data_IF_988265480108
#
_entry.id   IF_988265480108
#
_cell.length_a   1.000
_cell.length_b   1.000
_cell.length_c   1.000
_cell.angle_alpha   90.00
_cell.angle_beta   90.00
_cell.angle_gamma   90.00
#
_symmetry.space_group_name_H-M   'P 1'
#
loop_
_entity.id
_entity.type
_entity.pdbx_description
1 polymer ?
#
# COMPACT_ATOMS: atom_id res chain seq x y z
N UNK A 1 -18.90 13.39 9.14
CA UNK A 1 -19.23 12.11 9.69
C UNK A 1 -18.26 11.39 10.02
N UNK A 2 -18.46 10.23 10.77
CA UNK A 2 -17.11 9.64 11.78
C UNK A 2 -16.82 8.45 10.34
N UNK A 3 -17.51 8.48 9.63
CA UNK A 3 -17.33 7.25 8.75
C UNK A 3 -16.44 7.72 7.54
N UNK A 4 -16.08 8.82 7.05
CA UNK A 4 -15.24 9.44 6.31
C UNK A 4 -14.67 10.28 6.38
N UNK A 5 -13.69 10.60 5.64
CA UNK A 5 -12.52 11.96 6.05
C UNK A 5 -12.35 12.23 4.33
N UNK A 6 -11.91 13.40 3.80
CA UNK A 6 -11.27 13.93 2.39
C UNK A 6 -10.46 15.07 2.86
N UNK A 7 -9.45 15.08 2.39
CA UNK A 7 -8.96 16.51 2.27
C UNK A 7 -8.27 17.13 0.80
N UNK A 8 -7.79 18.47 0.19
CA UNK A 8 -7.50 18.44 -0.71
C UNK A 8 -5.76 18.91 -0.59
N UNK A 9 -5.53 18.61 -1.56
CA UNK A 9 -3.81 19.04 -1.87
C UNK A 9 -3.53 19.33 -3.52
N UNK A 10 -2.18 19.57 -3.70
CA UNK A 10 -2.07 20.17 -4.92
C UNK A 10 -0.86 18.98 -4.96
N UNK A 11 -0.24 18.68 -6.34
CA UNK A 11 0.78 17.91 -6.50
C UNK A 11 1.93 18.75 -6.24
N UNK A 12 2.66 18.36 -6.20
CA UNK A 12 4.27 18.80 -6.05
C UNK A 12 5.41 18.49 -6.59
N UNK A 13 6.46 18.94 -6.92
CA UNK A 13 7.42 18.45 -7.76
C UNK A 13 7.77 16.87 -7.80
N UNK A 14 8.27 16.80 -6.81
CA UNK A 14 8.88 15.97 -5.51
C UNK A 14 7.49 14.59 -5.85
N UNK A 15 6.32 14.77 -6.03
CA UNK A 15 5.58 14.44 -6.13
C UNK A 15 5.44 13.26 -7.20
N UNK A 16 6.43 13.91 -8.20
CA UNK A 16 6.41 13.27 -9.62
C UNK A 16 7.72 12.83 -10.22
N UNK A 17 7.27 11.58 -11.17
CA UNK A 17 8.96 10.89 -11.25
C UNK A 17 9.28 11.32 -12.60
N UNK A 18 10.73 10.68 -13.17
CA UNK A 18 11.14 10.67 -14.52
C UNK A 18 10.12 10.89 -15.55
N UNK A 19 8.63 10.24 -15.37
CA UNK A 19 7.51 10.11 -16.85
C UNK A 19 6.58 11.15 -16.31
N UNK A 20 7.18 12.21 -15.69
CA UNK A 20 6.03 13.34 -15.37
C UNK A 20 4.79 12.76 -14.78
N UNK A 21 4.78 12.05 -14.44
CA UNK A 21 3.45 11.53 -13.66
C UNK A 21 3.92 11.09 -11.94
N UNK A 22 2.85 11.57 -11.32
CA UNK A 22 2.91 10.92 -9.79
C UNK A 22 3.25 9.47 -9.68
N UNK A 23 4.09 9.30 -8.88
CA UNK A 23 4.61 7.64 -8.75
C UNK A 23 4.03 6.64 -7.93
N UNK A 24 3.81 5.56 -8.14
CA UNK A 24 2.46 4.46 -7.57
C UNK A 24 3.13 5.06 -5.98
N UNK A 25 4.38 4.99 -5.42
CA UNK A 25 4.18 5.12 -4.14
C UNK A 25 4.08 6.46 -3.34
N UNK A 26 4.08 7.66 -3.98
CA UNK A 26 3.49 8.96 -3.42
C UNK A 26 2.12 8.70 -3.59
N UNK A 27 1.13 8.13 -4.71
CA UNK A 27 -0.18 7.99 -4.02
C UNK A 27 -0.33 7.48 -2.97
N UNK A 28 0.33 6.11 -2.73
CA UNK A 28 -0.33 5.51 -1.39
C UNK A 28 0.61 6.27 -0.36
N UNK A 29 1.23 6.72 -0.46
CA UNK A 29 1.90 7.83 0.52
C UNK A 29 0.73 8.68 1.03
N UNK A 30 -0.04 9.52 0.28
CA UNK A 30 -0.91 10.12 0.43
C UNK A 30 -2.54 9.35 1.05
N UNK A 31 -2.74 7.91 0.69
CA UNK A 31 -3.56 7.08 1.25
C UNK A 31 -3.07 6.85 2.64
N UNK A 32 -1.99 6.45 3.04
CA UNK A 32 -1.91 6.02 4.11
C UNK A 32 -1.87 7.67 5.39
N UNK A 33 -1.40 8.35 4.87
CA UNK A 33 -1.28 10.31 5.57
C UNK A 33 -3.12 10.09 6.08
N UNK A 34 -3.87 9.67 5.14
CA UNK A 34 -5.58 9.93 5.27
C UNK A 34 -5.96 8.90 6.37
N UNK A 35 -5.49 7.61 6.06
CA UNK A 35 -5.47 6.38 6.75
C UNK A 35 -5.55 6.66 8.24
N UNK A 36 -3.98 7.15 8.48
CA UNK A 36 -3.56 7.60 10.10
C UNK A 36 -4.12 9.00 10.27
N UNK A 37 -4.71 10.28 9.74
CA UNK A 37 -5.24 10.85 10.18
C UNK A 37 -7.32 10.36 10.45
N UNK A 38 -7.54 9.55 10.14
CA UNK A 38 -8.60 9.15 10.09
C UNK A 38 -8.72 8.19 11.01
N UNK A 39 -7.81 7.16 11.32
CA UNK A 39 -7.95 6.68 12.48
C UNK A 39 -7.47 7.28 13.83
N UNK A 40 -6.71 8.22 13.96
CA UNK A 40 -6.64 9.03 14.96
C UNK A 40 -8.14 10.28 15.33
N UNK A 41 -8.84 10.02 14.40
CA UNK A 41 -9.88 10.74 14.42
C UNK A 41 -11.13 9.73 15.03
N UNK A 42 -11.50 8.74 14.80
CA UNK A 42 -11.97 7.38 15.46
C UNK A 42 -11.49 6.78 16.77
N UNK A 43 -10.53 7.25 17.23
CA UNK A 43 -10.13 6.59 18.50
C UNK A 43 -9.25 5.41 18.73
N UNK A 44 -8.57 4.86 17.20
CA UNK A 44 -7.86 4.02 17.07
C UNK A 44 -6.38 4.33 16.27
N UNK A 45 -6.27 5.01 16.66
CA UNK A 45 -4.65 5.63 16.11
C UNK A 45 -3.53 4.92 16.74
N UNK A 46 -2.35 5.20 15.93
CA UNK A 46 -1.27 4.07 16.97
C UNK A 46 -0.88 4.04 17.84
N UNK A 47 -1.11 5.07 18.95
CA UNK A 47 -1.02 5.46 20.80
C UNK A 47 -2.30 4.57 21.20
N UNK A 48 -3.34 4.76 20.53
CA UNK A 48 -4.85 3.95 20.86
C UNK A 48 -4.74 2.37 20.91
N UNK A 49 -4.37 2.04 19.82
CA UNK A 49 -3.91 0.19 19.62
C UNK A 49 -3.23 0.39 20.58
N UNK A 50 -1.73 0.70 20.87
CA UNK A 50 -0.70 0.31 21.87
C UNK A 50 -1.38 0.44 22.87
N UNK A 51 -2.42 1.36 23.96
CA UNK A 51 -2.71 1.26 25.26
C UNK A 51 -3.83 0.41 24.76
N UNK A 52 -4.83 0.12 24.60
CA UNK A 52 -5.88 -0.64 24.16
C UNK A 52 -5.55 -2.40 24.38
N UNK A 53 -4.12 -2.71 23.54
CA UNK A 53 -4.72 -3.91 23.25
C UNK A 53 -2.49 -4.35 22.68
N UNK A 54 -1.91 -3.67 23.05
CA UNK A 54 -0.58 -3.75 23.30
C UNK A 54 -0.10 -3.84 22.17
N UNK A 55 -0.99 -3.30 20.86
CA UNK A 55 -0.66 -3.69 19.51
C UNK A 55 -0.05 -2.68 18.88
N UNK A 56 0.15 -3.06 16.74
CA UNK A 56 0.27 -2.47 16.31
C UNK A 56 -0.13 -2.75 15.13
N UNK A 57 -0.57 -1.68 14.24
CA UNK A 57 -1.18 -1.65 12.65
C UNK A 57 -0.23 -2.42 11.53
N UNK A 58 -0.24 -3.24 10.89
CA UNK A 58 0.21 -3.64 9.94
C UNK A 58 -0.80 -3.90 8.76
N UNK A 59 -0.22 -3.61 7.53
CA UNK A 59 -0.94 -3.79 6.13
C UNK A 59 0.08 -5.02 5.43
N UNK A 60 -1.48 -5.95 5.42
CA UNK A 60 -1.39 -7.27 4.72
C UNK A 60 -1.34 -7.52 3.59
N UNK A 61 -2.18 -6.72 2.39
CA UNK A 61 -2.64 -6.36 1.63
C UNK A 61 -3.02 -4.91 0.62
N UNK A 62 -2.84 -4.94 -0.30
CA UNK A 62 -3.12 -3.73 -0.91
C UNK A 62 -3.47 -3.95 -2.57
N UNK A 63 -4.82 -3.08 -3.03
CA UNK A 63 -5.03 -3.24 -4.27
C UNK A 63 -5.30 -1.75 -4.78
N UNK A 64 -4.76 -1.28 -5.96
CA UNK A 64 -5.07 -0.13 -6.06
C UNK A 64 -5.00 -0.21 -7.80
N UNK A 65 -6.60 0.51 -8.31
CA UNK A 65 -6.97 0.72 -9.70
C UNK A 65 -6.56 2.15 -10.29
N UNK A 66 -5.87 2.65 -11.41
CA UNK A 66 -5.67 3.62 -12.05
C UNK A 66 -6.20 3.86 -13.28
N UNK A 67 -7.46 4.66 -13.10
CA UNK A 67 -7.91 5.21 -14.43
C UNK A 67 -6.76 6.20 -15.15
N UNK A 68 -5.82 7.00 -14.39
CA UNK A 68 -4.95 7.53 -15.09
C UNK A 68 -3.81 8.04 -13.99
N UNK A 69 -2.40 8.18 -14.10
CA UNK A 69 -1.97 8.99 -12.89
C UNK A 69 -1.55 10.70 -12.93
N UNK A 70 -1.76 11.37 -11.89
CA UNK A 70 -1.75 12.46 -11.72
C UNK A 70 -0.33 13.20 -12.29
N UNK A 71 -0.32 14.37 -12.89
CA UNK A 71 0.78 15.44 -13.03
C UNK A 71 0.97 16.14 -12.11
N UNK A 72 2.12 16.93 -12.25
CA UNK A 72 2.62 18.20 -11.31
C UNK A 72 1.50 19.29 -11.88
N UNK A 73 1.14 20.02 -10.26
CA UNK A 73 0.28 20.66 -10.23
C UNK A 73 -1.34 20.48 -10.66
N UNK A 74 -1.25 19.35 -10.09
CA UNK A 74 -2.94 19.14 -9.97
C UNK A 74 -3.87 19.44 -8.91
N UNK A 75 -5.08 20.06 -8.80
CA UNK A 75 -5.31 20.01 -7.69
C UNK A 75 -6.28 18.84 -7.64
N UNK A 76 -6.02 17.77 -6.09
CA UNK A 76 -6.49 16.54 -6.31
C UNK A 76 -7.47 16.62 -4.96
N UNK A 77 -8.14 15.89 -4.34
CA UNK A 77 -8.94 15.43 -2.57
C UNK A 77 -8.82 13.94 -3.02
N UNK A 78 -7.97 13.85 -1.81
CA UNK A 78 -7.45 12.59 -1.30
C UNK A 78 -9.13 12.24 -0.24
N UNK A 79 -9.42 10.98 -0.54
CA UNK A 79 -10.81 10.38 -0.01
C UNK A 79 -10.36 9.42 1.21
N UNK A 80 -10.86 9.02 1.76
CA UNK A 80 -10.93 7.47 3.00
C UNK A 80 -11.81 7.25 3.74
N UNK A 81 -12.22 5.99 3.45
CA UNK A 81 -13.52 5.75 4.78
C UNK A 81 -13.12 4.33 4.72
N UNK A 82 -13.34 3.65 6.16
CA UNK A 82 -13.29 1.75 6.30
C UNK A 82 -14.06 1.27 6.48
N UNK A 83 -14.12 0.08 5.53
CA UNK A 83 -15.67 -0.87 5.26
C UNK A 83 -15.67 -1.19 6.71
N UNK A 84 -17.17 -2.28 6.62
CA UNK A 84 -17.25 -3.89 7.80
C UNK A 84 -15.81 -4.03 7.68
N UNK A 85 -15.51 -4.14 9.21
CA UNK A 85 -14.85 -5.00 10.05
C UNK A 85 -15.32 -6.38 10.14
N UNK A 86 -14.16 -7.62 9.80
CA UNK A 86 -14.53 -8.78 9.65
C UNK A 86 -13.46 -9.41 10.89
N UNK A 87 -12.45 -10.07 10.44
CA UNK A 87 -11.15 -10.82 10.87
C UNK A 87 -10.11 -9.43 10.54
N UNK A 88 -10.19 -8.66 9.44
CA UNK A 88 -9.33 -7.56 8.81
C UNK A 88 -10.00 -6.51 9.04
N UNK A 89 -9.60 -5.12 8.89
CA UNK A 89 -10.13 -3.94 8.64
C UNK A 89 -10.03 -3.34 7.51
N UNK A 90 -10.65 -3.93 6.35
CA UNK A 90 -10.73 -3.17 5.64
C UNK A 90 -10.64 -1.72 5.18
N UNK A 91 -9.91 -0.78 4.33
CA UNK A 91 -10.15 0.61 4.32
C UNK A 91 -10.52 0.80 2.58
N UNK A 92 -10.90 1.64 2.41
CA UNK A 92 -10.84 1.95 0.96
C UNK A 92 -10.63 3.55 0.75
N UNK A 93 -9.81 4.01 -0.85
CA UNK A 93 -9.36 5.35 -1.00
C UNK A 93 -9.77 5.64 -1.76
N UNK A 94 -9.67 6.67 -2.44
CA UNK A 94 -10.41 7.42 -3.67
C UNK A 94 -9.31 8.60 -3.81
N UNK A 95 -8.61 8.91 -5.21
CA UNK A 95 -7.93 10.08 -5.42
C UNK A 95 -8.69 10.48 -6.32
N UNK A 96 -9.43 11.85 -6.59
CA UNK A 96 -10.01 12.77 -7.29
C UNK A 96 -9.84 13.80 -7.65
N UNK A 97 -9.78 14.18 -9.09
CA UNK A 97 -9.73 15.51 -9.36
C UNK A 97 -11.20 15.91 -10.00
N UNK A 98 -11.66 16.95 -9.19
CA UNK A 98 -12.83 17.79 -8.97
C UNK A 98 -14.14 16.39 -8.89
N UNK A 99 -15.03 16.00 -9.88
CA UNK A 99 -15.87 15.23 -8.99
C UNK A 99 -15.60 13.58 -9.85
N UNK A 100 -14.53 13.56 -10.72
CA UNK A 100 -13.85 12.14 -10.89
C UNK A 100 -13.04 11.32 -10.22
N UNK A 101 -12.97 10.05 -10.13
CA UNK A 101 -12.45 9.53 -9.32
C UNK A 101 -11.26 9.05 -10.40
N UNK A 102 -9.87 8.78 -10.36
CA UNK A 102 -8.55 9.13 -11.10
C UNK A 102 -7.45 7.66 -10.20
N UNK A 103 -7.77 7.26 -9.25
CA UNK A 103 -6.95 6.13 -8.38
C UNK A 103 -8.11 6.10 -7.17
N UNK A 104 -8.98 4.58 -7.32
CA UNK A 104 -9.41 3.99 -6.33
C UNK A 104 -8.17 2.63 -5.61
N UNK A 105 -8.20 2.53 -4.40
CA UNK A 105 -7.59 1.90 -3.35
C UNK A 105 -8.33 1.31 -2.58
N UNK A 106 -7.81 0.06 -2.04
CA UNK A 106 -8.48 -0.61 -0.97
C UNK A 106 -7.10 -1.43 -0.20
N UNK A 107 -6.93 -1.31 0.99
CA UNK A 107 -6.21 -1.77 2.02
C UNK A 107 -6.51 -2.92 2.88
N UNK A 108 -6.31 -4.05 3.35
CA UNK A 108 -6.21 -4.70 4.66
C UNK A 108 -5.64 -4.70 5.34
N UNK A 109 -5.45 -4.23 6.25
CA UNK A 109 -5.24 -3.44 7.99
C UNK A 109 -5.43 -4.62 8.74
N UNK A 110 -4.46 -5.23 9.73
CA UNK A 110 -4.57 -6.60 10.71
C UNK A 110 -3.93 -5.09 12.24
N UNK A 111 -4.24 -5.83 13.07
CA UNK A 111 -3.14 -5.48 14.42
C UNK A 111 -2.97 -6.51 14.84
N UNK A 112 -1.27 -6.66 15.68
CA UNK A 112 -0.28 -7.79 15.90
C UNK A 112 -0.32 -6.92 17.01
N UNK A 113 -0.50 -8.11 18.30
CA UNK A 113 0.17 -7.87 19.32
C UNK A 113 1.41 -7.76 19.61
N UNK A 114 2.51 -6.80 19.86
CA UNK A 114 4.28 -6.32 20.51
C UNK A 114 4.61 -7.86 20.94
N UNK A 115 4.03 -7.68 21.76
CA UNK A 115 4.29 -9.22 22.72
C UNK A 115 4.43 -10.71 22.28
N UNK A 116 3.66 -10.82 21.75
CA UNK A 116 2.49 -12.46 20.95
C UNK A 116 2.66 -12.80 19.47
N UNK A 117 3.33 -11.70 19.30
CA UNK A 117 3.39 -11.21 17.19
C UNK A 117 2.08 -12.23 17.36
N UNK A 118 0.89 -12.25 17.46
CA UNK A 118 -0.34 -12.62 17.29
C UNK A 118 -1.42 -11.69 16.86
N UNK A 119 -2.02 -11.89 15.62
CA UNK A 119 -3.33 -11.37 15.14
C UNK A 119 -4.31 -10.63 16.08
N UNK A 120 -4.43 -9.51 16.69
CA UNK A 120 -5.68 -9.26 17.43
C UNK A 120 -6.83 -9.39 16.91
N UNK A 121 -7.85 -10.12 17.90
CA UNK A 121 -9.25 -10.14 16.85
C UNK A 121 -9.71 -8.42 17.15
N UNK A 122 -10.56 -8.14 16.07
CA UNK A 122 -11.48 -6.71 15.34
C UNK A 122 -12.18 -6.60 17.31
N UNK A 123 -12.66 -7.14 18.17
CA UNK A 123 -13.25 -6.82 19.21
C UNK A 123 -12.60 -6.43 20.74
N UNK A 124 -11.49 -6.69 20.53
CA UNK A 124 -10.34 -6.33 21.23
C UNK A 124 -9.57 -4.92 20.84
N UNK A 125 -9.50 -4.16 19.66
CA UNK A 125 -9.04 -2.99 18.96
C UNK A 125 -9.47 -1.87 19.53
N UNK A 126 -11.23 -2.07 19.79
CA UNK A 126 -12.07 -1.44 20.12
C UNK A 126 -13.08 -0.69 18.96
N UNK A 127 -14.12 -0.02 19.17
CA UNK A 127 -15.47 0.34 18.40
C UNK A 127 -15.03 1.34 17.75
N UNK A 128 -14.85 1.60 16.28
CA UNK A 128 -15.15 2.54 15.75
C UNK A 128 -16.42 3.39 15.82
N UNK A 129 -17.22 3.08 16.44
CA UNK A 129 -18.46 4.61 16.76
C UNK A 129 -18.96 4.42 15.49
N UNK A 130 -18.50 3.56 14.35
CA UNK A 130 -19.62 3.54 13.11
C UNK A 130 -20.81 2.94 12.90
N UNK A 131 -21.97 3.56 12.44
CA UNK A 131 -23.10 3.08 12.04
C UNK A 131 -23.40 2.41 11.62
N UNK A 132 -23.05 3.14 10.64
CA UNK A 132 -23.13 2.72 8.77
C UNK A 132 -21.44 2.95 7.92
N UNK A 133 -21.44 2.16 7.69
CA UNK A 133 -20.32 2.30 6.37
C UNK A 133 -20.51 2.00 5.34
N UNK A 134 -19.60 2.58 4.94
CA UNK A 134 -19.91 2.98 3.11
C UNK A 134 -19.71 1.63 2.52
N UNK A 135 -19.69 1.86 1.28
CA UNK A 135 -19.34 0.43 0.38
C UNK A 135 -17.81 0.57 -0.12
N UNK A 136 -17.44 -0.86 -1.05
CA UNK A 136 -16.11 -0.17 -1.36
C UNK A 136 -16.22 0.29 -2.55
N UNK A 137 -15.05 1.06 -3.16
CA UNK A 137 -15.54 1.58 -4.63
C UNK A 137 -14.74 0.92 -5.81
N UNK A 138 -14.07 -0.21 -5.07
CA UNK A 138 -13.43 -0.41 -6.35
C UNK A 138 -14.15 -1.71 -6.87
N UNK A 139 -13.64 -1.97 -8.64
CA UNK A 139 -14.18 -1.98 -9.62
C UNK A 139 -14.40 -3.65 -9.69
N UNK A 140 -12.93 -4.19 -8.93
CA UNK A 140 -13.65 -5.53 -8.80
C UNK A 140 -12.75 -5.53 -7.21
N UNK A 141 -13.29 -6.28 -6.17
CA UNK A 141 -12.83 -6.34 -5.11
C UNK A 141 -11.44 -7.94 -4.58
N UNK A 142 -11.64 -8.58 -5.91
CA UNK A 142 -10.87 -9.86 -5.90
C UNK A 142 -9.37 -9.52 -5.79
N UNK A 143 -8.64 -10.52 -5.35
CA UNK A 143 -6.61 -10.44 -5.74
C UNK A 143 -6.48 -11.54 -6.36
N UNK A 144 -5.77 -11.15 -7.11
CA UNK A 144 -5.04 -12.02 -8.36
C UNK A 144 -4.63 -13.20 -7.87
N UNK A 145 -4.17 -13.36 -6.57
CA UNK A 145 -3.04 -14.24 -5.69
C UNK A 145 -2.35 -14.86 -6.56
N UNK A 146 -1.72 -14.21 -7.55
CA UNK A 146 -0.83 -14.30 -8.54
C UNK A 146 0.24 -14.91 -7.93
N UNK A 147 0.81 -16.16 -8.02
CA UNK A 147 2.35 -16.78 -7.49
C UNK A 147 3.01 -17.56 -8.89
N UNK A 148 4.68 -17.27 -8.95
CA UNK A 148 4.89 -17.92 -9.96
C UNK A 148 6.57 -18.14 -9.13
N UNK A 149 6.84 -19.31 -9.74
CA UNK A 149 8.72 -19.48 -9.79
C UNK A 149 10.08 -18.75 -10.11
N UNK A 150 10.66 -18.28 -9.47
CA UNK A 150 11.74 -17.16 -9.92
C UNK A 150 12.85 -18.02 -9.79
N UNK A 151 13.75 -17.70 -11.44
CA UNK A 151 14.90 -18.32 -11.20
C UNK A 151 15.90 -17.23 -10.80
N UNK A 152 17.61 -17.52 -11.49
CA UNK A 152 18.46 -16.51 -11.87
C UNK A 152 18.47 -15.67 -12.53
N UNK A 153 17.67 -16.06 -13.69
CA UNK A 153 17.81 -15.02 -14.67
C UNK A 153 16.18 -14.03 -14.44
N UNK A 154 15.63 -14.29 -13.94
CA UNK A 154 14.62 -13.34 -13.16
C UNK A 154 15.00 -12.00 -12.34
N UNK A 155 16.65 -12.11 -11.34
CA UNK A 155 17.03 -11.10 -10.85
C UNK A 155 17.44 -10.42 -11.68
N UNK A 156 16.99 -9.02 -10.54
CA UNK A 156 17.08 -7.67 -11.64
C UNK A 156 17.86 -6.92 -10.34
N UNK A 157 17.87 -6.98 -8.99
CA UNK A 157 18.73 -5.98 -8.77
C UNK A 157 19.20 -6.49 -6.98
N UNK A 158 19.94 -6.15 -6.39
CA UNK A 158 19.85 -6.31 -5.00
C UNK A 158 19.89 -4.90 -3.54
N UNK A 159 19.21 -5.22 -3.27
CA UNK A 159 18.27 -3.72 -2.41
C UNK A 159 19.30 -4.44 -1.10
N UNK A 160 20.10 -3.45 -0.43
CA UNK A 160 20.46 -3.33 1.03
C UNK A 160 19.72 -2.17 1.62
N UNK A 161 18.54 -2.79 2.90
CA UNK A 161 17.52 -2.00 3.64
C UNK A 161 18.39 -1.05 4.52
N UNK A 162 18.17 0.70 4.74
CA UNK A 162 19.05 2.08 5.43
C UNK A 162 18.08 2.16 5.89
N UNK A 163 18.45 3.34 6.70
CA UNK A 163 17.34 4.24 7.83
C UNK A 163 16.18 4.90 6.67
N UNK A 164 16.34 4.97 5.57
CA UNK A 164 15.65 6.03 4.96
C UNK A 164 14.59 4.89 4.35
N UNK A 165 14.42 3.73 4.70
CA UNK A 165 13.71 2.52 3.64
C UNK A 165 12.86 1.95 5.29
N UNK A 166 12.87 2.23 6.74
CA UNK A 166 12.35 1.94 7.81
C UNK A 166 11.07 3.26 8.35
N UNK A 167 10.07 2.69 8.77
CA UNK A 167 9.28 3.20 9.20
C UNK A 167 9.60 3.56 10.58
N UNK A 168 7.77 3.88 11.34
CA UNK A 168 8.06 4.36 12.95
C UNK A 168 8.64 3.24 13.74
N UNK A 169 8.13 2.23 13.31
CA UNK A 169 8.43 0.49 13.99
C UNK A 169 9.76 -0.22 14.01
N UNK A 170 10.69 0.99 13.21
CA UNK A 170 12.12 0.44 12.64
C UNK A 170 11.78 -1.04 12.13
N UNK A 171 10.82 -1.25 11.09
CA UNK A 171 10.73 -2.09 9.57
C UNK A 171 10.81 -1.20 8.43
N UNK A 172 11.13 -2.37 7.53
CA UNK A 172 10.71 -1.63 6.09
C UNK A 172 9.50 -1.29 5.65
N UNK A 173 9.10 0.04 5.52
CA UNK A 173 8.47 0.58 5.51
C UNK A 173 7.30 0.46 3.85
N UNK A 174 6.27 -0.29 4.09
CA UNK A 174 5.19 -0.62 3.51
C UNK A 174 5.28 0.78 1.74
N UNK A 175 5.79 1.66 1.55
CA UNK A 175 6.14 2.45 0.71
C UNK A 175 7.20 1.98 0.14
N UNK A 176 8.05 2.24 1.13
CA UNK A 176 10.31 1.51 0.49
C UNK A 176 9.47 0.65 -1.08
N UNK A 177 8.96 -0.69 -0.25
CA UNK A 177 8.52 -1.98 -0.99
C UNK A 177 7.71 -1.59 -2.54
N UNK A 178 6.86 -0.38 -2.72
CA UNK A 178 6.50 -0.12 -3.26
C UNK A 178 7.78 0.44 -4.73
N UNK A 179 8.75 1.50 -3.86
CA UNK A 179 9.51 1.67 -4.39
C UNK A 179 10.54 0.71 -5.20
N UNK A 180 10.79 -0.17 -4.65
CA UNK A 180 11.99 -1.52 -4.81
C UNK A 180 10.90 -1.89 -6.11
N UNK A 181 9.99 -2.65 -5.79
CA UNK A 181 8.65 -2.81 -7.28
C UNK A 181 9.18 -2.11 -8.24
N UNK A 182 9.05 -0.98 -8.61
CA UNK A 182 9.05 0.45 -9.11
C UNK A 182 10.52 0.31 -9.92
N UNK A 183 11.29 -0.10 -9.36
CA UNK A 183 12.76 0.05 -9.90
C UNK A 183 13.67 -0.93 -10.06
N UNK A 184 12.28 -2.27 -10.44
CA UNK A 184 12.46 -3.20 -10.87
C UNK A 184 12.62 -3.13 -12.55
N UNK A 185 12.30 -2.06 -12.72
CA UNK A 185 12.14 -1.32 -14.42
C UNK A 185 12.85 -0.48 -14.65
N UNK A 186 13.53 -0.76 -15.87
CA UNK A 186 13.88 0.54 -16.24
C UNK A 186 13.06 1.44 -17.01
N UNK A 187 13.86 3.02 -16.92
CA UNK A 187 12.97 4.37 -17.25
C UNK A 187 12.08 3.65 -18.68
N UNK A 188 12.34 3.02 -20.02
CA UNK A 188 12.20 2.75 -20.73
C UNK A 188 10.81 1.83 -20.87
N UNK A 189 10.72 0.75 -20.09
CA UNK A 189 10.60 -0.27 -19.90
C UNK A 189 9.28 0.56 -18.82
N UNK A 190 9.26 1.52 -17.50
CA UNK A 190 8.56 1.90 -17.13
C UNK A 190 7.29 2.43 -17.91
N UNK A 191 7.91 3.34 -18.46
CA UNK A 191 7.46 4.01 -19.50
C UNK A 191 6.13 4.00 -20.60
N UNK A 192 6.83 2.88 -21.14
CA UNK A 192 5.97 2.16 -22.04
C UNK A 192 4.40 1.45 -21.47
N UNK A 193 4.43 1.24 -20.23
CA UNK A 193 3.67 0.52 -19.13
C UNK A 193 2.45 1.19 -19.15
N UNK A 194 1.09 0.89 -19.20
CA UNK A 194 -0.15 0.77 -19.12
C UNK A 194 -0.75 0.48 -18.33
N UNK A 195 0.07 1.08 -16.84
CA UNK A 195 -0.33 0.37 -15.70
C UNK A 195 -2.63 0.31 -15.01
N UNK A 196 -3.23 -0.71 -14.99
CA UNK A 196 -4.90 -0.45 -14.54
C UNK A 196 -4.17 -0.76 -13.17
N UNK A 197 -3.51 -1.64 -12.93
CA UNK A 197 -4.06 -2.15 -11.01
C UNK A 197 -2.30 -2.06 -11.23
N UNK A 198 -2.23 -1.90 -9.75
CA UNK A 198 -1.09 -2.18 -8.44
C UNK A 198 -1.39 -3.28 -7.47
N UNK A 199 -1.24 -4.28 -7.27
CA UNK A 199 -1.33 -4.83 -6.02
C UNK A 199 -0.07 -5.70 -5.14
N UNK A 200 0.03 -5.45 -4.00
CA UNK A 200 1.05 -5.38 -2.96
C UNK A 200 0.30 -6.56 -1.87
N UNK A 201 1.62 -7.20 -1.88
CA UNK A 201 0.97 -8.95 -0.71
C UNK A 201 2.18 -8.17 0.19
N UNK A 202 1.92 -8.01 1.58
CA UNK A 202 3.07 -7.90 2.67
C UNK A 202 3.04 -8.69 3.26
N UNK A 203 4.60 -9.45 3.30
CA UNK A 203 4.30 -11.28 3.72
C UNK A 203 5.16 -11.15 4.73
N UNK A 204 6.37 -10.48 5.07
CA UNK A 204 7.20 -10.38 6.27
C UNK A 204 7.89 -9.13 6.30
N UNK A 205 8.38 -8.98 7.94
CA UNK A 205 8.90 -7.98 7.95
C UNK A 205 10.69 -7.71 7.08
N UNK A 206 11.01 -6.89 6.99
CA UNK A 206 12.51 -6.70 6.83
C UNK A 206 13.41 -5.38 7.77
N UNK A 207 14.40 -5.43 8.11
CA UNK A 207 15.17 -4.91 9.53
C UNK A 207 16.34 -3.97 8.67
N UNK A 208 16.54 -2.80 8.64
CA UNK A 208 18.06 -2.44 8.74
C UNK A 208 19.33 -3.48 8.60
N UNK A 209 20.39 -3.30 7.35
CA UNK A 209 20.98 -4.11 6.74
C UNK A 209 20.57 -5.27 6.05
N UNK A 210 18.99 -5.81 6.02
CA UNK A 210 18.64 -7.09 5.18
C UNK A 210 19.09 -6.64 3.89
N UNK A 211 19.25 -7.68 3.01
CA UNK A 211 19.85 -7.75 1.35
C UNK A 211 18.54 -8.06 0.84
N UNK A 212 17.78 -7.73 0.07
CA UNK A 212 16.24 -8.17 -0.72
C UNK A 212 16.86 -7.92 -1.68
N UNK A 213 16.73 -9.48 -2.64
CA UNK A 213 16.91 -9.76 -4.06
C UNK A 213 15.73 -9.37 -4.42
N UNK A 214 15.85 -8.63 -5.58
CA UNK A 214 14.26 -8.25 -6.42
C UNK A 214 13.87 -8.88 -7.29
N UNK A 215 13.25 -9.79 -7.86
CA UNK A 215 13.09 -10.53 -9.02
C UNK A 215 11.62 -9.80 -9.73
N UNK A 216 11.84 -10.25 -11.08
CA UNK A 216 10.83 -9.74 -11.99
C UNK A 216 10.92 -10.45 -13.18
N UNK A 217 9.11 -10.94 -12.76
CA UNK A 217 8.72 -11.75 -14.11
C UNK A 217 7.90 -11.33 -15.00
N UNK A 218 7.49 -11.55 -16.11
CA UNK A 218 6.08 -11.07 -17.31
C UNK A 218 5.34 -12.21 -17.59
N UNK A 219 4.58 -11.73 -17.06
CA UNK A 219 3.20 -13.57 -17.35
C UNK A 219 2.03 -12.64 -18.30
N UNK A 220 1.95 -12.94 -19.33
CA UNK A 220 0.66 -12.10 -20.19
C UNK A 220 0.87 -11.01 -20.04
N UNK A 221 -0.26 -10.44 -19.24
CA UNK A 221 -0.42 -8.74 -19.42
C UNK A 221 -0.20 -8.12 -17.60
N UNK A 222 0.90 -9.45 -16.67
CA UNK A 222 1.28 -8.86 -15.90
C UNK A 222 2.51 -8.77 -15.82
N UNK A 223 3.29 -7.91 -14.82
CA UNK A 223 4.40 -7.99 -14.23
C UNK A 223 4.35 -8.68 -12.63
N UNK A 224 4.64 -9.90 -11.96
CA UNK A 224 4.93 -10.23 -10.54
C UNK A 224 6.24 -9.58 -10.28
N UNK A 225 6.77 -9.02 -9.01
CA UNK A 225 7.84 -8.79 -8.71
C UNK A 225 7.97 -9.75 -7.30
N UNK A 226 8.80 -9.93 -6.62
CA UNK A 226 8.93 -10.60 -5.12
C UNK A 226 10.16 -9.73 -4.99
N UNK A 227 10.24 -9.29 -3.38
CA UNK A 227 11.71 -9.23 -3.07
C UNK A 227 11.63 -10.07 -2.02
N UNK A 228 13.12 -10.91 -1.83
CA UNK A 228 12.87 -11.90 -0.94
C UNK A 228 14.74 -11.68 -0.22
N UNK A 229 14.67 -11.92 1.42
CA UNK A 229 16.35 -12.17 1.82
C UNK A 229 16.19 -13.62 1.38
N UNK A 230 17.65 -14.06 1.86
CA UNK A 230 17.99 -15.75 1.71
C UNK A 230 16.72 -16.75 1.87
N UNK A 231 15.62 -16.52 2.79
CA UNK A 231 15.40 -17.18 3.34
C UNK A 231 13.56 -17.31 3.58
N UNK A 232 13.30 -16.15 3.05
CA UNK A 232 12.07 -15.61 3.30
C UNK A 232 11.68 -14.50 2.19
N UNK A 233 10.88 -14.95 1.69
CA UNK A 233 9.81 -13.21 1.06
C UNK A 233 8.91 -12.54 1.75
N UNK A 234 9.32 -11.62 0.93
CA UNK A 234 9.13 -10.10 2.26
C UNK A 234 7.97 -9.75 1.44
N UNK A 235 7.82 -9.62 0.53
CA UNK A 235 6.81 -8.62 -0.32
C UNK A 235 6.54 -9.44 -1.62
N UNK A 236 5.40 -9.00 -2.41
CA UNK A 236 4.83 -9.74 -3.66
C UNK A 236 4.31 -8.27 -4.49
N UNK A 237 4.34 -7.70 -5.50
CA UNK A 237 3.43 -6.76 -6.34
C UNK A 237 3.36 -7.27 -7.73
N UNK A 238 2.01 -7.14 -7.87
CA UNK A 238 1.47 -7.46 -9.29
C UNK A 238 0.95 -6.19 -9.72
N UNK A 239 1.68 -5.67 -11.25
CA UNK A 239 1.36 -4.69 -11.54
C UNK A 239 0.56 -5.49 -13.08
N UNK A 240 -1.03 -4.94 -13.15
CA UNK A 240 -1.70 -5.60 -13.99
C UNK A 240 -1.99 -4.31 -15.35
N UNK A 241 -1.45 -4.68 -16.19
CA UNK A 241 -1.93 -3.69 -17.69
C UNK A 241 -2.66 -3.77 -18.37
N UNK A 242 -3.46 -2.75 -18.78
CA UNK A 242 -4.53 -2.67 -19.59
C UNK A 242 -4.29 -3.39 -21.24
#
# INVERSE_FOLDING_TARGET
MKNYLEYNFTTRFDDVGATRKMMPHNIVSCFQLASNNHSDILGVGVEDIRKSCNGKWVVLKAKFEFDRFPTINEDLTVATWPLQTRMLFPRCFELKQGNSSIVRGRMEYGVINEETNRLVLPKYVGDLGITEFLPSNMQDDTYTNTTCEFDESDLVYTKTIRLSELDYNVHGNNIAYIKMATDCFTFAEYSSLDIAVLEMYYINQCFEGDQINLYKKKIDNKYIIEGKTADNSIFRAVFILR
#
